data_IF_929042142094
#
_entry.id   IF_929042142094
#
_cell.length_a   1.000
_cell.length_b   1.000
_cell.length_c   1.000
_cell.angle_alpha   90.00
_cell.angle_beta   90.00
_cell.angle_gamma   90.00
#
_symmetry.space_group_name_H-M   'P 1'
#
loop_
_entity.id
_entity.type
_entity.pdbx_description
1 polymer ?
#
# COMPACT_ATOMS: atom_id res chain seq x y z
N UNK A 1 -13.96 3.87 -0.09
CA UNK A 1 -14.93 2.89 -0.55
C UNK A 1 -14.44 2.85 -2.22
N UNK A 2 -14.60 1.59 -2.31
CA UNK A 2 -13.71 1.10 -3.66
C UNK A 2 -14.53 0.42 -4.18
N UNK A 3 -14.63 0.57 -6.04
CA UNK A 3 -15.54 -0.31 -6.86
C UNK A 3 -14.95 -1.77 -7.15
N UNK A 4 -14.17 -2.25 -6.66
CA UNK A 4 -13.96 -3.49 -7.19
C UNK A 4 -13.07 -3.95 -8.74
N UNK A 5 -12.81 -2.87 -9.37
CA UNK A 5 -12.32 -2.24 -10.49
C UNK A 5 -10.60 -1.85 -10.45
N UNK A 6 -10.04 -2.79 -10.75
CA UNK A 6 -8.68 -2.65 -10.68
C UNK A 6 -8.18 -1.60 -11.30
N UNK A 7 -7.26 -0.58 -10.83
CA UNK A 7 -6.85 0.33 -12.12
C UNK A 7 -5.58 0.08 -13.25
N UNK A 8 -4.24 -0.74 -12.21
CA UNK A 8 -2.73 -1.00 -12.17
C UNK A 8 -2.81 -2.35 -11.50
N UNK A 9 -1.20 -3.24 -11.96
CA UNK A 9 -0.72 -3.88 -10.93
C UNK A 9 0.04 -3.34 -10.49
N UNK A 10 0.72 -3.45 -9.32
CA UNK A 10 1.82 -2.44 -9.15
C UNK A 10 3.11 -3.55 -8.43
N UNK A 11 4.13 -3.42 -8.12
CA UNK A 11 5.30 -4.24 -8.12
C UNK A 11 5.62 -3.91 -6.53
N UNK A 12 5.69 -4.78 -5.34
CA UNK A 12 6.73 -4.24 -4.06
C UNK A 12 7.84 -4.16 -4.24
N UNK A 13 8.27 -3.03 -3.54
CA UNK A 13 9.56 -2.78 -3.98
C UNK A 13 10.63 -2.97 -2.38
N UNK A 14 9.74 -2.59 -1.18
CA UNK A 14 10.36 -2.93 0.17
C UNK A 14 9.04 -3.26 0.66
N UNK A 15 9.30 -4.06 2.24
CA UNK A 15 8.80 -4.44 3.32
C UNK A 15 9.47 -4.48 4.49
N UNK A 16 9.03 -3.62 5.26
CA UNK A 16 10.10 -3.35 6.34
C UNK A 16 9.25 -3.61 7.72
N UNK A 17 9.78 -4.67 8.37
CA UNK A 17 9.14 -4.53 9.87
C UNK A 17 9.12 -3.80 11.09
N UNK A 18 8.54 -3.32 11.99
CA UNK A 18 8.74 -2.59 13.03
C UNK A 18 8.25 -3.23 14.33
N UNK A 19 8.22 -3.34 15.23
CA UNK A 19 8.01 -3.31 16.74
C UNK A 19 6.61 -3.47 16.78
N UNK A 20 5.92 -2.50 15.60
CA UNK A 20 4.53 -2.51 16.14
C UNK A 20 3.42 -2.69 14.65
N UNK A 21 3.94 -2.31 13.48
CA UNK A 21 3.36 -2.01 12.54
C UNK A 21 4.75 -2.58 10.74
N UNK A 22 3.94 -3.08 9.76
CA UNK A 22 4.91 -3.68 8.79
C UNK A 22 4.46 -2.13 7.76
N UNK A 23 6.19 -1.53 7.61
CA UNK A 23 5.65 -0.88 6.54
C UNK A 23 6.16 -1.22 4.61
N UNK A 24 4.83 -1.33 4.22
CA UNK A 24 5.12 -2.11 2.55
C UNK A 24 5.08 -0.82 1.64
N UNK A 25 6.29 -0.81 0.63
CA UNK A 25 6.54 0.66 -0.43
C UNK A 25 6.05 -0.52 -1.70
N UNK A 26 5.36 0.62 -2.36
CA UNK A 26 4.65 -0.09 -3.58
C UNK A 26 4.77 1.14 -4.49
N UNK A 27 5.38 0.45 -5.83
CA UNK A 27 5.46 1.26 -7.35
C UNK A 27 3.61 0.95 -7.74
N UNK A 28 3.21 2.14 -8.45
CA UNK A 28 2.13 1.90 -8.70
C UNK A 28 1.73 3.60 -9.20
N UNK A 29 2.26 3.75 -10.80
CA UNK A 29 2.38 5.16 -11.04
C UNK A 29 0.82 5.60 -11.35
N UNK A 30 0.41 5.07 -11.74
CA UNK A 30 -1.44 5.11 -11.79
C UNK A 30 -1.99 5.66 -10.77
N UNK A 31 -1.88 4.73 -9.74
CA UNK A 31 -2.65 4.68 -8.44
C UNK A 31 -2.13 6.20 -7.73
N UNK A 32 -0.50 6.54 -7.73
CA UNK A 32 -0.13 7.33 -7.22
C UNK A 32 -0.09 9.09 -7.81
N UNK A 33 -0.78 8.94 -9.22
CA UNK A 33 -1.02 10.36 -9.62
C UNK A 33 -1.61 11.13 -9.20
N UNK A 34 -2.50 10.90 -8.19
CA UNK A 34 -3.38 12.04 -7.66
C UNK A 34 -3.69 11.82 -6.08
N UNK A 35 -2.68 10.94 -5.89
CA UNK A 35 -2.79 9.94 -4.30
C UNK A 35 -1.76 11.24 -3.30
N UNK A 36 -2.45 11.25 -2.36
CA UNK A 36 -1.84 12.40 -1.14
C UNK A 36 -1.55 11.59 0.03
N UNK A 37 -1.23 12.12 0.94
CA UNK A 37 -0.67 11.58 2.44
C UNK A 37 -2.51 11.77 3.49
N UNK A 38 -2.59 10.47 3.54
CA UNK A 38 -3.86 10.18 4.49
C UNK A 38 -5.26 9.74 3.35
N UNK A 39 -4.63 9.86 1.96
CA UNK A 39 -5.56 8.96 0.91
C UNK A 39 -5.62 7.63 0.89
N UNK A 40 -7.21 6.92 0.34
CA UNK A 40 -6.96 5.26 0.83
C UNK A 40 -6.23 4.72 -0.41
N UNK A 41 -5.56 3.75 -0.66
CA UNK A 41 -5.64 3.12 -2.02
C UNK A 41 -5.74 1.37 -1.52
N UNK A 42 -6.57 0.94 -2.48
CA UNK A 42 -6.73 -1.04 -2.23
C UNK A 42 -5.58 -1.54 -3.15
N UNK A 43 -5.09 -2.58 -1.76
CA UNK A 43 -3.58 -3.45 -2.40
C UNK A 43 -4.46 -4.80 -2.43
N UNK A 44 -4.46 -5.81 -2.98
CA UNK A 44 -4.99 -6.80 -3.46
C UNK A 44 -6.71 -6.73 -2.54
N UNK A 45 -7.24 -6.00 -2.58
CA UNK A 45 -8.81 -5.97 -1.86
C UNK A 45 -8.54 -5.10 -0.33
N UNK A 46 -7.50 -4.68 0.17
CA UNK A 46 -7.21 -4.42 1.20
C UNK A 46 -7.50 -2.58 1.19
N UNK A 47 -7.82 -2.08 1.90
CA UNK A 47 -8.29 -0.78 2.04
C UNK A 47 -7.07 -0.28 3.12
N UNK A 48 -5.77 0.37 2.21
CA UNK A 48 -4.48 0.88 3.05
C UNK A 48 -4.50 2.38 2.87
N UNK A 49 -3.71 3.19 3.86
CA UNK A 49 -3.66 4.80 4.39
C UNK A 49 -2.43 4.89 3.70
N UNK A 50 -2.32 5.89 2.48
CA UNK A 50 -1.04 6.69 2.55
C UNK A 50 -0.57 7.15 3.49
N UNK A 51 0.70 6.68 3.71
CA UNK A 51 1.52 7.25 4.47
C UNK A 51 2.85 8.33 3.94
N UNK A 52 3.44 7.76 2.40
CA UNK A 52 4.01 8.65 1.97
C UNK A 52 3.22 8.74 0.51
N UNK A 53 2.92 9.14 -0.07
CA UNK A 53 2.89 9.28 -1.57
C UNK A 53 3.75 8.89 -2.85
N UNK A 54 5.01 9.99 -2.46
CA UNK A 54 6.41 9.79 -3.64
C UNK A 54 6.98 8.90 -3.09
N UNK A 55 7.10 8.24 -1.67
CA UNK A 55 8.15 7.12 -0.79
C UNK A 55 9.91 7.81 -1.59
N UNK A 56 10.22 7.06 -2.14
CA UNK A 56 11.73 6.97 -2.21
C UNK A 56 11.87 7.93 -3.45
N UNK A 57 10.96 7.66 -4.47
CA UNK A 57 10.91 7.56 -6.07
C UNK A 57 9.84 7.91 -6.74
N UNK A 58 9.27 8.63 -7.69
CA UNK A 58 8.40 8.95 -8.24
C UNK A 58 7.21 7.94 -8.52
N UNK A 59 6.31 8.04 -8.52
CA UNK A 59 5.21 6.90 -8.99
C UNK A 59 5.39 5.79 -7.90
N UNK A 60 5.50 5.71 -6.65
CA UNK A 60 5.78 4.61 -5.62
C UNK A 60 5.19 5.35 -3.98
N UNK A 61 4.43 4.30 -3.43
CA UNK A 61 3.60 5.07 -2.25
C UNK A 61 3.62 4.19 -1.20
N UNK A 62 4.06 4.37 0.46
CA UNK A 62 4.04 3.70 1.02
C UNK A 62 2.84 3.63 2.41
N UNK A 63 2.80 2.66 2.69
CA UNK A 63 1.27 2.26 3.92
C UNK A 63 2.18 1.63 4.95
N UNK A 64 1.27 1.59 5.97
CA UNK A 64 1.25 0.73 7.16
C UNK A 64 0.10 -0.35 7.02
N UNK A 65 0.71 -1.64 7.59
CA UNK A 65 -0.19 -2.65 7.99
C UNK A 65 0.57 -3.04 9.51
N UNK A 66 -1.20 -3.03 10.04
CA UNK A 66 -1.12 -3.74 11.81
C UNK A 66 -1.04 -5.28 11.56
N UNK A 67 -0.64 -5.69 12.74
CA UNK A 67 -0.59 -7.06 12.83
C UNK A 67 -1.54 -7.58 11.96
N UNK A 68 -2.73 -7.35 12.66
CA UNK A 68 -4.65 -7.78 12.20
C UNK A 68 -4.59 -7.94 10.71
N UNK A 69 -4.25 -6.62 10.53
CA UNK A 69 -4.63 -6.47 8.40
C UNK A 69 -3.63 -7.77 8.10
N UNK A 70 -2.26 -7.76 8.08
CA UNK A 70 -1.43 -9.34 7.93
C UNK A 70 -2.24 -10.61 7.82
N UNK A 71 -2.81 -10.60 9.00
CA UNK A 71 -3.37 -12.07 9.79
C UNK A 71 -4.47 -12.22 9.36
N UNK A 72 -5.41 -10.92 8.77
CA UNK A 72 -6.77 -11.31 8.00
C UNK A 72 -6.40 -10.95 6.68
N UNK A 73 -5.51 -10.72 5.79
CA UNK A 73 -5.44 -10.72 4.18
C UNK A 73 -4.63 -11.29 3.74
N UNK A 74 -4.68 -11.28 2.67
CA UNK A 74 -3.43 -12.21 1.82
C UNK A 74 -1.84 -11.25 1.43
N UNK A 75 -1.91 -10.27 2.19
CA UNK A 75 -0.71 -9.76 2.55
C UNK A 75 0.72 -9.89 3.27
N UNK A 76 -0.12 -10.65 4.31
CA UNK A 76 0.80 -11.92 5.01
C UNK A 76 1.25 -12.30 3.83
N UNK A 77 3.06 -12.71 3.90
CA UNK A 77 3.68 -13.85 3.11
C UNK A 77 3.42 -14.48 3.53
N UNK A 78 3.28 -15.97 2.55
CA UNK A 78 3.50 -17.00 2.89
C UNK A 78 4.80 -18.05 3.44
#
# INVERSE_FOLDING_TARGET
>A
MFTGIVEEVGEVLAVRESAEVVLLTVRGPTVTSDAAHGDSIAVNGVCLTVIDPAGSTDGTFTVELVPETLKRSSLSAA
#
